data_IF_580158715574
#
_entry.id   IF_580158715574
#
_cell.length_a   1.000
_cell.length_b   1.000
_cell.length_c   1.000
_cell.angle_alpha   90.00
_cell.angle_beta   90.00
_cell.angle_gamma   90.00
#
_symmetry.space_group_name_H-M   'P 1'
#
loop_
_entity.id
_entity.type
_entity.pdbx_description
1 polymer ?
#
# COMPACT_ATOMS: atom_id res chain seq x y z
N UNK A 1 -1.80 -6.82 -24.95
CA UNK A 1 -1.25 -7.65 -25.45
C UNK A 1 -2.87 -8.09 -26.38
N UNK A 2 -3.89 -8.12 -25.33
CA UNK A 2 -4.84 -8.40 -26.11
C UNK A 2 -5.26 -7.40 -26.87
N UNK A 3 -5.28 -5.93 -27.03
CA UNK A 3 -5.35 -4.88 -28.02
C UNK A 3 -4.79 -5.74 -29.47
N UNK A 4 -3.66 -6.04 -29.40
CA UNK A 4 -2.69 -6.53 -30.56
C UNK A 4 -3.29 -7.61 -31.24
N UNK A 5 -3.62 -9.28 -30.61
CA UNK A 5 -4.70 -10.24 -31.00
C UNK A 5 -5.78 -9.47 -31.72
N UNK A 6 -6.22 -8.41 -31.83
CA UNK A 6 -7.79 -7.78 -31.95
C UNK A 6 -7.63 -6.89 -32.87
N UNK A 7 -6.51 -6.65 -33.21
CA UNK A 7 -6.25 -5.91 -34.84
C UNK A 7 -6.91 -6.48 -36.22
N UNK A 8 -7.76 -5.66 -36.39
CA UNK A 8 -8.58 -5.86 -37.78
C UNK A 8 -8.02 -4.87 -38.98
N UNK A 9 -7.77 -5.32 -39.86
CA UNK A 9 -7.74 -4.34 -41.17
C UNK A 9 -8.60 -2.89 -40.88
N UNK A 10 -8.14 -1.70 -40.99
CA UNK A 10 -8.48 -0.68 -41.25
C UNK A 10 -8.95 0.04 -42.88
N UNK A 11 -10.54 -0.03 -43.32
CA UNK A 11 -10.25 0.54 -44.53
C UNK A 11 -10.38 2.09 -44.88
N UNK A 12 -10.64 2.70 -43.32
CA UNK A 12 -10.57 4.10 -43.62
C UNK A 12 -9.22 4.99 -43.61
N UNK A 13 -9.27 5.47 -44.73
CA UNK A 13 -7.94 5.93 -44.94
C UNK A 13 -6.83 6.93 -44.23
N UNK A 14 -7.99 7.96 -43.66
CA UNK A 14 -8.02 8.66 -42.16
C UNK A 14 -7.19 8.00 -41.12
N UNK A 15 -8.00 7.70 -40.60
CA UNK A 15 -7.55 6.49 -39.12
C UNK A 15 -6.36 5.87 -39.71
N UNK A 16 -6.08 5.11 -40.67
CA UNK A 16 -4.63 4.69 -41.25
C UNK A 16 -3.46 5.51 -40.96
N UNK A 17 -3.78 6.71 -41.44
CA UNK A 17 -2.23 7.49 -41.65
C UNK A 17 -2.53 7.85 -40.10
N UNK A 18 -3.37 8.64 -39.24
CA UNK A 18 -3.61 8.60 -37.96
C UNK A 18 -2.70 7.60 -37.35
N UNK A 19 -3.09 6.48 -37.25
CA UNK A 19 -2.33 4.89 -36.32
C UNK A 19 -0.96 5.21 -36.94
N UNK A 20 -0.74 5.21 -37.95
CA UNK A 20 0.90 5.59 -38.21
C UNK A 20 1.74 6.51 -38.01
N UNK A 21 0.88 7.87 -38.09
CA UNK A 21 1.31 8.94 -37.63
C UNK A 21 1.30 8.66 -35.81
N UNK A 22 0.37 8.65 -35.47
CA UNK A 22 1.17 8.05 -34.26
C UNK A 22 2.01 7.00 -33.44
N UNK A 23 2.09 6.51 -34.27
CA UNK A 23 3.18 4.97 -34.26
C UNK A 23 4.15 5.67 -34.11
N UNK A 24 4.26 6.40 -34.97
CA UNK A 24 5.86 7.03 -35.91
C UNK A 24 6.64 8.03 -34.83
N UNK A 25 5.21 8.81 -34.09
CA UNK A 25 5.69 9.84 -32.85
C UNK A 25 6.05 9.06 -31.75
N UNK A 26 5.19 8.12 -31.60
CA UNK A 26 5.69 7.25 -30.11
C UNK A 26 6.84 6.43 -30.09
N UNK A 27 7.81 6.47 -31.77
CA UNK A 27 9.26 5.75 -31.76
C UNK A 27 10.04 6.97 -31.67
N UNK A 28 9.51 8.37 -31.88
CA UNK A 28 10.32 9.32 -31.85
C UNK A 28 10.82 9.74 -30.40
N UNK A 29 9.53 9.47 -29.89
CA UNK A 29 9.46 10.00 -28.43
C UNK A 29 9.94 9.15 -27.81
N UNK A 30 10.13 7.57 -27.55
CA UNK A 30 11.37 6.52 -27.18
C UNK A 30 12.53 6.93 -27.34
N UNK A 31 12.84 7.21 -28.53
CA UNK A 31 14.56 7.82 -28.59
C UNK A 31 14.67 8.99 -28.33
N UNK A 32 14.05 10.04 -28.05
CA UNK A 32 14.46 11.74 -27.35
C UNK A 32 14.46 11.08 -26.03
N UNK A 33 13.24 10.75 -25.24
CA UNK A 33 13.12 10.77 -23.84
C UNK A 33 13.62 8.76 -23.18
N UNK A 34 13.96 7.77 -24.12
CA UNK A 34 13.51 6.47 -23.23
C UNK A 34 12.17 6.17 -23.64
N UNK A 35 12.24 4.75 -23.27
CA UNK A 35 10.69 3.92 -22.99
C UNK A 35 10.40 4.34 -22.09
N UNK A 36 8.77 4.24 -21.58
CA UNK A 36 7.95 4.39 -20.65
C UNK A 36 7.43 3.20 -20.31
N UNK A 37 7.73 3.08 -18.95
CA UNK A 37 7.36 1.86 -18.15
C UNK A 37 5.74 1.90 -17.71
N UNK A 38 5.07 0.70 -17.95
CA UNK A 38 3.62 0.76 -17.48
C UNK A 38 3.60 -0.35 -16.66
N UNK A 39 4.54 -0.67 -15.59
CA UNK A 39 4.31 -1.73 -15.01
C UNK A 39 3.42 -1.08 -13.44
N UNK A 40 2.93 -1.69 -12.67
CA UNK A 40 1.83 -1.20 -11.71
C UNK A 40 0.56 -1.01 -12.11
N UNK A 41 0.44 -1.09 -13.75
CA UNK A 41 -1.23 -1.18 -13.71
C UNK A 41 -1.37 -2.20 -13.51
N UNK A 42 -2.57 -2.33 -12.75
CA UNK A 42 -3.65 -3.29 -12.60
C UNK A 42 -5.32 -3.56 -12.51
N UNK A 43 -5.95 -4.05 -13.51
CA UNK A 43 -7.68 -4.24 -13.42
C UNK A 43 -7.88 -3.84 -12.50
N UNK A 44 -8.54 -2.48 -11.66
CA UNK A 44 -9.22 -1.97 -10.56
C UNK A 44 -11.08 -2.14 -11.21
N UNK A 45 -11.31 -2.40 -12.22
CA UNK A 45 -12.40 -2.44 -13.04
C UNK A 45 -13.77 -2.57 -11.88
N UNK A 46 -13.26 -4.37 -11.24
CA UNK A 46 -14.11 -5.13 -10.05
C UNK A 46 -14.22 -4.46 -9.29
N UNK A 47 -12.75 -3.60 -8.53
CA UNK A 47 -13.17 -2.68 -7.55
C UNK A 47 -14.05 -1.52 -7.34
N UNK A 48 -13.49 -0.99 -8.35
CA UNK A 48 -14.98 0.05 -8.63
C UNK A 48 -16.22 -0.15 -8.43
N UNK A 49 -16.70 -1.32 -9.02
CA UNK A 49 -17.99 -1.70 -9.04
C UNK A 49 -18.24 -2.33 -7.52
N UNK A 50 -17.27 -2.60 -6.69
CA UNK A 50 -17.68 -3.39 -5.50
C UNK A 50 -17.66 -1.68 -4.21
N UNK A 51 -17.31 -0.91 -4.89
CA UNK A 51 -17.32 0.39 -4.18
C UNK A 51 -18.36 1.29 -4.45
N UNK A 52 -19.09 1.02 -5.70
CA UNK A 52 -20.06 1.63 -6.13
C UNK A 52 -21.32 0.80 -5.07
N UNK A 53 -21.56 0.18 -4.91
CA UNK A 53 -21.98 -0.59 -4.02
C UNK A 53 -22.23 -0.72 -2.63
N UNK A 54 -21.20 -0.10 -1.98
CA UNK A 54 -21.05 0.31 -0.53
C UNK A 54 -19.89 -0.51 -0.26
N UNK A 55 -19.52 -1.35 -1.16
CA UNK A 55 -18.47 -2.76 -0.64
C UNK A 55 -17.51 -2.32 -0.09
N UNK A 56 -16.19 -2.49 0.59
CA UNK A 56 -14.81 -1.34 1.22
C UNK A 56 -13.85 -3.04 0.23
N UNK A 57 -12.49 -2.15 0.62
CA UNK A 57 -11.48 -2.66 -0.27
C UNK A 57 -10.11 -3.20 0.74
N UNK A 58 -9.52 -4.02 0.55
CA UNK A 58 -8.82 -4.54 1.65
C UNK A 58 -7.51 -3.94 1.11
N UNK A 59 -6.33 -4.19 2.08
CA UNK A 59 -5.40 -3.02 2.31
C UNK A 59 -4.48 -3.32 0.85
N UNK A 60 -4.39 -4.71 0.52
CA UNK A 60 -3.49 -5.01 -1.06
C UNK A 60 -4.21 -4.71 -1.62
N UNK A 61 -5.94 -4.51 -2.05
CA UNK A 61 -6.31 -3.85 -3.03
C UNK A 61 -5.86 -2.07 -2.86
N UNK A 62 -6.18 -1.55 -2.33
CA UNK A 62 -5.63 -0.34 -2.15
C UNK A 62 -4.21 -0.08 -2.71
N UNK A 63 -3.52 -1.08 -2.24
CA UNK A 63 -2.05 -1.09 -2.61
C UNK A 63 -2.29 -0.76 -4.39
N UNK A 64 -2.82 -1.49 -4.64
CA UNK A 64 -2.80 -1.67 -6.09
C UNK A 64 -3.46 -0.48 -7.14
N UNK A 65 -4.37 -0.04 -6.26
CA UNK A 65 -4.84 1.42 -7.07
C UNK A 65 -3.56 2.96 -6.79
N UNK A 66 -3.28 2.62 -5.15
CA UNK A 66 -1.70 3.29 -5.20
C UNK A 66 -0.72 3.27 -6.06
N UNK A 67 -0.35 2.05 -6.93
CA UNK A 67 0.83 1.66 -8.03
C UNK A 67 0.02 2.13 -9.02
N UNK A 68 -1.42 1.90 -9.73
CA UNK A 68 -1.97 2.29 -10.86
C UNK A 68 -1.81 4.19 -10.76
N UNK A 69 -2.14 5.10 -9.71
CA UNK A 69 -2.18 6.39 -9.30
C UNK A 69 -0.58 6.62 -9.70
N UNK A 70 0.50 5.97 -8.95
CA UNK A 70 1.98 6.22 -9.62
C UNK A 70 2.38 6.08 -11.11
N UNK A 71 1.90 5.06 -11.62
CA UNK A 71 2.53 4.88 -13.12
C UNK A 71 1.50 5.97 -14.06
N UNK A 72 -0.06 6.20 -13.80
CA UNK A 72 -0.30 7.93 -14.28
C UNK A 72 0.02 8.76 -14.16
N UNK A 73 0.74 8.81 -12.58
CA UNK A 73 1.80 9.89 -12.24
C UNK A 73 3.12 9.68 -13.66
N UNK A 74 3.57 8.97 -13.29
CA UNK A 74 4.78 8.77 -14.09
C UNK A 74 4.39 9.40 -15.63
N UNK A 75 3.16 8.21 -16.46
CA UNK A 75 2.93 8.35 -17.20
C UNK A 75 2.63 10.05 -18.02
N UNK A 76 2.11 10.70 -17.52
CA UNK A 76 1.77 12.15 -17.43
C UNK A 76 2.74 12.72 -17.21
N UNK A 77 3.71 12.41 -16.53
CA UNK A 77 5.00 13.56 -16.27
C UNK A 77 5.76 12.92 -17.63
N UNK A 78 6.03 11.95 -18.40
CA UNK A 78 6.81 11.67 -19.82
C UNK A 78 6.20 12.82 -20.35
N UNK A 79 4.73 12.86 -20.58
CA UNK A 79 4.37 14.26 -21.50
C UNK A 79 4.57 15.48 -21.46
N UNK A 80 5.74 15.67 -20.07
CA UNK A 80 6.07 17.00 -20.29
C UNK A 80 7.57 17.26 -21.07
N UNK A 81 7.21 18.59 -21.62
CA UNK A 81 8.51 19.27 -22.43
C UNK A 81 9.18 19.78 -22.14
N UNK A 82 10.60 19.91 -22.52
CA UNK A 82 11.73 21.06 -22.10
C UNK A 82 10.82 22.25 -22.78
N UNK A 83 10.98 23.47 -22.21
CA UNK A 83 10.25 25.05 -22.34
C UNK A 83 10.58 25.28 -23.95
N UNK A 84 11.46 24.68 -24.18
CA UNK A 84 11.89 24.87 -26.07
C UNK A 84 11.36 23.90 -26.95
N UNK A 85 10.66 23.19 -26.81
CA UNK A 85 10.02 22.14 -27.64
C UNK A 85 8.21 22.41 -28.01
N UNK A 86 7.82 23.76 -29.16
CA UNK A 86 6.86 24.19 -29.26
C UNK A 86 5.59 23.00 -30.19
N UNK A 87 6.13 21.94 -30.67
CA UNK A 87 5.49 21.14 -31.14
C UNK A 87 4.90 19.86 -30.39
N UNK A 88 3.38 20.35 -30.68
CA UNK A 88 2.14 19.22 -30.52
C UNK A 88 2.35 18.28 -31.32
N UNK A 89 2.35 17.17 -30.65
CA UNK A 89 2.11 16.02 -31.49
C UNK A 89 0.72 15.20 -31.46
N UNK A 90 0.21 14.15 -31.96
CA UNK A 90 -0.90 13.21 -31.71
C UNK A 90 -0.95 12.61 -30.77
N UNK A 91 -0.21 12.31 -30.08
CA UNK A 91 -0.08 11.89 -28.58
C UNK A 91 -0.83 12.34 -27.45
N UNK A 92 -0.22 13.89 -27.58
CA UNK A 92 -0.54 14.35 -26.39
C UNK A 92 -2.06 14.39 -25.98
N UNK A 93 -3.06 14.57 -26.52
CA UNK A 93 -4.35 14.19 -26.36
C UNK A 93 -4.52 12.69 -25.59
N UNK A 94 -3.67 11.47 -25.30
CA UNK A 94 -3.96 10.54 -25.20
C UNK A 94 -3.31 11.03 -23.60
N UNK A 95 -2.53 11.67 -23.23
CA UNK A 95 -1.62 11.91 -22.02
C UNK A 95 -2.18 12.60 -21.73
N UNK A 96 -3.20 14.14 -21.99
CA UNK A 96 -3.86 15.03 -20.99
C UNK A 96 -5.24 14.68 -20.53
N UNK A 97 -5.55 13.49 -20.78
CA UNK A 97 -6.27 12.66 -20.45
C UNK A 97 -6.54 12.09 -19.25
N UNK A 98 -4.80 11.87 -18.78
CA UNK A 98 -4.53 11.24 -17.44
C UNK A 98 -4.74 11.57 -16.42
N UNK A 99 -5.64 11.59 -15.20
CA UNK A 99 -5.60 12.50 -14.35
C UNK A 99 -4.70 11.35 -13.00
N UNK A 100 -3.82 11.87 -12.64
CA UNK A 100 -3.03 11.09 -12.03
C UNK A 100 -3.15 10.86 -10.13
N UNK A 101 -4.99 12.08 -9.83
CA UNK A 101 -5.47 12.05 -8.93
C UNK A 101 -4.49 12.25 -7.25
N UNK A 102 -3.18 12.62 -7.57
CA UNK A 102 -2.16 13.06 -6.51
C UNK A 102 -2.12 13.07 -5.41
N UNK A 103 -3.61 13.71 -5.18
CA UNK A 103 -3.96 14.04 -3.14
C UNK A 103 -4.59 12.40 -2.40
N UNK A 104 -5.59 11.87 -3.47
CA UNK A 104 -5.63 10.82 -3.10
C UNK A 104 -4.38 9.72 -2.98
N UNK A 105 -3.63 9.75 -4.32
CA UNK A 105 -2.25 8.81 -3.66
C UNK A 105 -1.63 8.90 -2.56
N UNK A 106 -1.55 10.35 -2.08
CA UNK A 106 -0.46 10.87 -1.02
C UNK A 106 -1.30 10.16 0.32
N UNK A 107 -2.36 10.79 0.01
CA UNK A 107 -3.74 10.15 1.45
C UNK A 107 -3.57 8.59 1.06
N UNK A 108 -3.43 7.83 0.25
CA UNK A 108 -2.84 6.41 0.73
C UNK A 108 -1.85 5.54 0.82
N UNK A 109 -0.97 6.67 0.44
CA UNK A 109 0.85 6.48 1.07
C UNK A 109 0.66 7.08 2.44
N UNK A 110 0.17 7.91 2.46
CA UNK A 110 0.25 8.69 4.35
C UNK A 110 -0.34 6.81 5.21
N UNK A 111 -1.39 6.67 4.96
CA UNK A 111 -2.23 5.73 6.22
C UNK A 111 -1.56 4.16 5.60
N UNK A 112 -0.95 3.56 4.43
CA UNK A 112 -0.46 2.40 4.73
C UNK A 112 0.94 2.12 4.10
N UNK A 113 1.57 1.72 5.37
CA UNK A 113 2.79 0.92 5.08
C UNK A 113 3.15 -0.14 4.50
N UNK A 114 2.44 -1.34 4.29
CA UNK A 114 2.55 -2.20 3.76
C UNK A 114 1.25 -2.94 3.71
N UNK A 115 1.17 -4.08 2.60
CA UNK A 115 0.19 -5.03 3.09
C UNK A 115 -0.18 -5.34 4.19
N UNK A 116 0.73 -5.34 5.72
CA UNK A 116 0.07 -6.02 6.82
C UNK A 116 -0.25 -4.61 8.14
N UNK A 117 0.17 -3.35 7.03
CA UNK A 117 0.59 -2.43 8.41
C UNK A 117 0.17 -1.33 7.72
N UNK A 118 -0.99 -0.80 8.68
CA UNK A 118 -1.86 0.78 8.93
C UNK A 118 -0.80 1.78 9.56
N UNK A 119 -0.26 2.80 9.01
CA UNK A 119 0.33 4.17 9.89
C UNK A 119 -0.67 4.25 11.16
N UNK A 120 0.25 4.52 12.19
CA UNK A 120 -0.47 5.30 13.12
C UNK A 120 -1.06 6.73 13.15
N UNK A 121 -0.59 7.24 11.92
CA UNK A 121 -1.17 8.39 11.52
C UNK A 121 -2.17 8.75 10.06
N UNK A 122 -2.13 7.48 9.63
CA UNK A 122 -3.95 7.01 9.08
C UNK A 122 -5.06 7.51 9.55
N UNK A 123 -5.26 7.41 11.13
CA UNK A 123 -6.51 7.98 12.17
C UNK A 123 -5.86 8.36 13.70
N UNK A 124 -6.20 9.40 13.66
CA UNK A 124 -5.84 10.26 15.38
C UNK A 124 -6.52 9.03 16.43
N UNK A 125 -7.72 8.40 16.07
CA UNK A 125 -8.39 7.84 17.33
C UNK A 125 -7.48 6.46 16.91
N UNK A 126 -7.16 5.82 16.02
CA UNK A 126 -5.97 4.09 15.79
C UNK A 126 -4.84 4.80 16.37
N UNK A 127 -4.40 6.09 16.38
CA UNK A 127 -2.75 6.39 16.99
C UNK A 127 -3.39 6.33 18.47
N UNK A 128 -4.35 6.66 19.33
CA UNK A 128 -4.96 6.83 20.38
C UNK A 128 -4.46 5.61 21.43
N UNK A 129 -5.67 4.79 20.36
CA UNK A 129 -5.71 2.96 20.86
C UNK A 129 -4.58 2.56 20.64
N UNK A 130 -3.78 2.68 20.10
CA UNK A 130 -2.63 1.80 20.28
C UNK A 130 -1.69 2.20 21.52
N UNK A 131 -1.72 3.65 21.51
CA UNK A 131 -0.67 4.36 22.66
C UNK A 131 -1.12 3.56 24.04
N UNK A 132 -2.78 3.90 24.15
CA UNK A 132 -3.47 3.23 25.20
C UNK A 132 -3.01 1.81 25.24
N UNK A 133 -2.80 0.90 24.37
CA UNK A 133 -2.98 -0.98 24.39
C UNK A 133 -1.04 -1.06 24.77
N UNK A 134 -0.41 -0.01 24.47
CA UNK A 134 1.07 -0.27 24.33
C UNK A 134 1.06 0.11 26.22
N UNK A 135 0.84 1.52 26.70
CA UNK A 135 0.51 2.15 28.23
C UNK A 135 -0.04 0.74 29.48
N UNK A 136 -0.88 0.02 28.98
CA UNK A 136 -1.23 -0.85 29.32
C UNK A 136 -0.22 -2.28 29.35
N UNK A 137 0.09 -2.67 28.30
CA UNK A 137 1.17 -3.49 28.35
C UNK A 137 2.04 -3.57 28.92
N UNK A 138 2.74 -2.12 28.97
CA UNK A 138 3.90 -2.00 29.96
C UNK A 138 3.38 -1.99 31.29
N UNK A 139 2.17 -1.64 31.76
CA UNK A 139 1.09 -1.56 33.18
C UNK A 139 1.50 -3.25 33.59
N UNK A 140 1.54 -4.06 32.55
CA UNK A 140 1.25 -5.89 33.16
C UNK A 140 2.64 -5.89 32.95
N UNK A 141 3.54 -5.73 32.69
CA UNK A 141 4.98 -6.12 32.87
C UNK A 141 5.65 -5.52 33.89
N UNK A 142 5.00 -4.73 34.51
CA UNK A 142 5.70 -3.78 35.74
C UNK A 142 5.03 -4.62 36.90
N UNK A 143 3.43 -4.99 36.83
CA UNK A 143 3.30 -5.73 37.61
C UNK A 143 3.41 -7.05 38.23
N UNK A 144 3.62 -8.15 36.36
CA UNK A 144 4.43 -9.06 36.80
C UNK A 144 5.69 -8.96 37.51
N UNK A 145 6.39 -7.99 36.67
CA UNK A 145 8.13 -7.98 37.37
C UNK A 145 7.89 -7.53 39.06
N UNK A 146 7.11 -7.02 39.54
CA UNK A 146 6.56 -6.89 41.02
C UNK A 146 6.34 -8.18 41.74
N UNK A 147 5.12 -8.75 41.21
CA UNK A 147 5.08 -10.39 41.45
C UNK A 147 6.30 -11.18 41.41
N UNK A 148 6.97 -11.59 40.36
CA UNK A 148 7.86 -11.93 40.00
C UNK A 148 9.12 -11.64 41.17
N UNK A 149 9.18 -10.92 41.49
CA UNK A 149 10.31 -10.20 42.41
C UNK A 149 10.15 -11.04 43.80
N UNK A 150 8.73 -11.08 44.53
CA UNK A 150 7.95 -10.88 45.48
C UNK A 150 7.64 -12.42 45.32
N UNK A 151 7.54 -13.03 44.27
CA UNK A 151 7.17 -14.47 44.28
C UNK A 151 9.05 -15.90 44.08
N UNK A 152 9.51 -14.68 43.67
CA UNK A 152 11.42 -15.33 43.68
C UNK A 152 12.10 -14.91 45.04
N UNK A 153 11.87 -14.17 45.79
CA UNK A 153 12.20 -13.72 47.05
C UNK A 153 11.71 -14.87 48.24
N UNK A 154 10.40 -15.71 47.74
CA UNK A 154 10.13 -16.57 48.45
C UNK A 154 10.36 -17.96 48.13
N UNK A 155 11.35 -18.88 46.73
CA UNK A 155 11.79 -19.24 46.46
C UNK A 155 10.69 -20.53 45.61
N UNK A 156 9.47 -19.70 45.20
CA UNK A 156 8.40 -20.02 44.46
C UNK A 156 8.67 -21.06 43.02
N UNK A 157 9.29 -19.38 42.89
CA UNK A 157 9.54 -19.32 41.20
C UNK A 157 10.86 -21.07 40.72
N UNK A 158 10.46 -21.20 39.57
CA UNK A 158 11.31 -22.44 38.68
C UNK A 158 12.36 -21.42 38.01
N UNK A 159 12.02 -20.33 37.32
CA UNK A 159 12.96 -19.32 36.28
C UNK A 159 12.06 -18.03 36.89
N UNK A 160 13.09 -17.03 36.97
CA UNK A 160 12.75 -15.45 37.20
C UNK A 160 12.43 -14.96 35.45
N UNK A 161 11.59 -15.35 34.90
CA UNK A 161 11.13 -15.15 33.63
C UNK A 161 9.54 -15.31 33.58
N UNK A 162 9.66 -14.13 32.49
CA UNK A 162 7.91 -13.93 31.89
C UNK A 162 7.98 -14.76 30.92
N UNK A 163 7.10 -15.14 30.72
CA UNK A 163 6.33 -15.90 29.67
C UNK A 163 5.04 -15.96 29.07
N UNK A 164 4.75 -16.03 27.29
CA UNK A 164 3.58 -15.60 27.36
C UNK A 164 3.05 -17.09 26.72
N UNK A 165 1.76 -17.50 27.28
CA UNK A 165 0.85 -18.32 26.75
C UNK A 165 -0.21 -18.03 26.46
N UNK A 166 -1.21 -18.37 25.60
CA UNK A 166 -2.36 -18.26 24.81
C UNK A 166 -2.36 -16.78 25.26
N UNK A 167 -1.69 -16.05 25.19
CA UNK A 167 -2.26 -14.11 24.85
C UNK A 167 -2.20 -13.84 26.47
N UNK A 168 -1.52 -14.59 27.50
CA UNK A 168 -1.33 -14.40 28.88
C UNK A 168 -0.06 -14.31 28.76
N UNK A 169 0.19 -13.32 29.98
CA UNK A 169 1.70 -13.26 31.53
C UNK A 169 1.73 -14.39 32.52
N UNK A 170 2.81 -15.18 31.98
CA UNK A 170 2.93 -16.67 32.81
C UNK A 170 4.27 -16.06 33.12
N UNK A 171 4.07 -16.51 34.74
CA UNK A 171 5.08 -17.13 35.39
C UNK A 171 5.54 -18.63 35.72
N UNK A 172 6.60 -19.30 35.77
CA UNK A 172 6.51 -20.23 35.54
C UNK A 172 7.09 -20.69 36.99
N UNK A 173 6.18 -21.48 38.47
CA UNK A 173 6.22 -22.00 39.26
C UNK A 173 6.96 -23.15 39.57
N UNK A 174 7.14 -23.26 40.74
CA UNK A 174 7.66 -25.13 40.88
C UNK A 174 6.71 -25.75 41.45
N UNK A 175 6.66 -26.77 40.79
CA UNK A 175 5.63 -27.78 40.95
C UNK A 175 5.27 -28.02 42.09
N UNK A 176 6.23 -28.30 43.38
CA UNK A 176 5.96 -28.34 44.81
C UNK A 176 4.88 -27.21 45.62
N UNK A 177 5.64 -25.76 45.09
CA UNK A 177 4.78 -24.74 45.05
C UNK A 177 3.77 -24.26 44.82
N UNK A 178 3.25 -25.42 44.09
CA UNK A 178 1.85 -24.79 43.07
C UNK A 178 0.50 -24.14 44.12
N UNK A 179 0.39 -25.08 44.91
CA UNK A 179 -0.55 -25.02 46.15
C UNK A 179 -0.21 -23.37 47.64
N UNK A 180 0.89 -22.85 46.85
CA UNK A 180 1.28 -22.07 48.03
C UNK A 180 1.21 -20.62 47.28
N UNK A 181 0.98 -20.30 45.75
CA UNK A 181 1.11 -19.12 45.04
C UNK A 181 -0.30 -19.38 44.58
N UNK A 182 -1.05 -17.43 44.87
CA UNK A 182 -2.34 -17.58 44.67
C UNK A 182 -2.60 -17.63 43.05
#
# INVERSE_FOLDING_TARGET
KKRCQNLLPMTDIQQINLAQKQTDEALLRIFAKGSLSFSGIHPIGELLKRLEIGGTLSIGELLKISSLLETAKRVKAYNRRDRDEEKTDSLDGLFDGIEPLTPLNEELKRCILSEEEISDDASSNLKSIRRQIGGMNERIRSQMTKVMNQAGNSGYLQDAVITMRDNRYCLPVKAEAKNQVP
#
